data_IF_339953387811
#
_entry.id   IF_339953387811
#
_cell.length_a   1.000
_cell.length_b   1.000
_cell.length_c   1.000
_cell.angle_alpha   90.00
_cell.angle_beta   90.00
_cell.angle_gamma   90.00
#
_symmetry.space_group_name_H-M   'P 1'
#
loop_
_entity.id
_entity.type
_entity.pdbx_description
1 polymer ?
#
# COMPACT_ATOMS: atom_id res chain seq x y z
N UNK A 1 5.12 22.34 -20.43
CA UNK A 1 4.83 21.59 -21.24
C UNK A 1 5.15 20.28 -21.15
N UNK A 2 4.44 18.85 -20.98
CA UNK A 2 3.10 18.73 -20.89
C UNK A 2 2.55 18.30 -19.80
N UNK A 3 1.27 18.77 -19.70
CA UNK A 3 0.52 17.97 -18.06
C UNK A 3 0.31 16.65 -18.00
N UNK A 4 1.56 15.47 -18.59
CA UNK A 4 0.56 14.51 -18.27
C UNK A 4 0.74 13.19 -17.01
N UNK A 5 0.72 14.34 -15.76
CA UNK A 5 0.50 13.84 -14.31
C UNK A 5 -0.45 13.34 -14.10
N UNK A 6 -2.04 12.93 -14.42
CA UNK A 6 -2.83 12.79 -14.07
C UNK A 6 -3.60 11.43 -14.26
N UNK A 7 -2.82 10.66 -15.77
CA UNK A 7 -3.16 9.20 -16.35
C UNK A 7 -3.95 8.04 -15.01
N UNK A 8 -4.80 8.91 -14.41
CA UNK A 8 -4.92 7.97 -13.64
C UNK A 8 -5.20 6.69 -13.89
N UNK A 9 -4.55 5.26 -13.68
CA UNK A 9 -4.24 4.08 -14.33
C UNK A 9 -5.44 3.19 -14.19
N UNK A 10 -5.94 3.68 -15.93
CA UNK A 10 -7.35 3.30 -16.27
C UNK A 10 -7.37 1.80 -17.60
N UNK A 11 -7.78 1.11 -16.81
CA UNK A 11 -7.94 -0.34 -17.42
C UNK A 11 -8.75 -0.12 -18.59
N UNK A 12 -7.93 -0.27 -19.53
CA UNK A 12 -9.33 0.04 -21.09
C UNK A 12 -10.16 -1.50 -21.49
N UNK A 13 -11.02 -1.81 -20.73
CA UNK A 13 -11.93 -2.48 -20.64
C UNK A 13 -13.45 -2.63 -20.59
N UNK A 14 -14.49 -3.30 -21.00
CA UNK A 14 -15.97 -2.89 -20.55
C UNK A 14 -15.97 -3.83 -18.95
N UNK A 15 -14.84 -4.19 -18.74
CA UNK A 15 -15.42 -5.36 -17.25
C UNK A 15 -15.05 -4.69 -16.73
N UNK A 16 -16.20 -4.76 -15.16
CA UNK A 16 -15.49 -3.91 -14.06
C UNK A 16 -14.07 -4.20 -13.26
N UNK A 17 -13.19 -3.21 -13.06
CA UNK A 17 -12.14 -3.29 -12.79
C UNK A 17 -11.60 -4.73 -11.39
N UNK A 18 -12.65 -5.02 -10.39
CA UNK A 18 -12.86 -5.64 -9.63
C UNK A 18 -12.91 -7.00 -9.92
N UNK A 19 -13.85 -7.18 -10.79
CA UNK A 19 -14.23 -8.75 -11.67
C UNK A 19 -13.06 -8.75 -12.04
N UNK A 20 -12.50 -7.87 -12.79
CA UNK A 20 -10.86 -8.30 -13.65
C UNK A 20 -10.09 -8.89 -13.11
N UNK A 21 -10.08 -7.95 -11.71
CA UNK A 21 -9.07 -8.29 -10.96
C UNK A 21 -8.50 -9.94 -10.72
N UNK A 22 -10.23 -9.84 -9.73
CA UNK A 22 -10.66 -11.02 -9.36
C UNK A 22 -10.39 -12.47 -10.06
N UNK A 23 -11.19 -12.61 -11.28
CA UNK A 23 -10.97 -13.62 -12.25
C UNK A 23 -9.01 -13.66 -12.44
N UNK A 24 -8.98 -12.64 -12.94
CA UNK A 24 -7.31 -12.91 -13.28
C UNK A 24 -5.95 -13.82 -12.25
N UNK A 25 -6.53 -13.37 -10.74
CA UNK A 25 -6.47 -13.84 -9.30
C UNK A 25 -6.36 -15.08 -9.34
N UNK A 26 -7.20 -15.66 -10.66
CA UNK A 26 -7.45 -17.67 -10.53
C UNK A 26 -6.58 -18.23 -10.99
N UNK A 27 -5.69 -17.13 -11.70
CA UNK A 27 -4.28 -17.72 -12.47
C UNK A 27 -3.03 -17.52 -11.90
N UNK A 28 -3.37 -17.22 -10.35
CA UNK A 28 -2.23 -17.32 -9.65
C UNK A 28 -0.84 -16.22 -10.16
N UNK A 29 -1.22 -14.92 -10.93
CA UNK A 29 -0.68 -14.41 -11.53
C UNK A 29 1.01 -14.04 -9.76
N UNK A 30 1.85 -13.11 -10.58
CA UNK A 30 2.88 -12.84 -9.34
C UNK A 30 1.56 -11.19 -8.94
N UNK A 31 1.91 -11.29 -8.02
CA UNK A 31 1.51 -9.97 -6.84
C UNK A 31 1.31 -8.56 -7.26
N UNK A 32 2.80 -8.56 -7.90
CA UNK A 32 2.90 -7.21 -8.45
C UNK A 32 2.12 -6.82 -10.02
N UNK A 33 1.52 -8.00 -10.65
CA UNK A 33 1.07 -7.94 -11.58
C UNK A 33 -0.59 -7.53 -11.00
N UNK A 34 -1.27 -8.14 -9.92
CA UNK A 34 -2.02 -7.71 -9.47
C UNK A 34 -2.37 -6.54 -8.80
N UNK A 35 -1.05 -6.16 -8.39
CA UNK A 35 -1.01 -4.58 -7.84
C UNK A 35 -1.02 -3.57 -8.95
N UNK A 36 -0.76 -3.81 -10.07
CA UNK A 36 -1.20 -2.69 -11.67
C UNK A 36 -2.40 -2.57 -11.60
N UNK A 37 -2.92 -3.61 -11.73
CA UNK A 37 -5.14 -3.66 -12.08
C UNK A 37 -5.82 -3.30 -10.22
N UNK A 38 -5.15 -3.58 -9.20
CA UNK A 38 -5.46 -3.25 -8.35
C UNK A 38 -5.81 -1.72 -7.98
N UNK A 39 -4.86 -0.70 -8.27
CA UNK A 39 -4.84 0.77 -8.43
C UNK A 39 -5.50 1.07 -9.52
N UNK A 40 -5.79 0.47 -10.81
CA UNK A 40 -7.27 0.72 -11.45
C UNK A 40 -8.55 0.87 -11.39
N UNK A 41 -8.69 0.21 -9.69
CA UNK A 41 -9.83 0.79 -9.00
C UNK A 41 -10.00 2.02 -8.52
N UNK A 42 -11.66 2.39 -8.78
CA UNK A 42 -11.25 3.86 -8.34
C UNK A 42 -11.83 4.14 -7.42
N UNK A 43 -12.39 3.12 -6.18
CA UNK A 43 -12.57 3.21 -4.84
C UNK A 43 -11.52 2.03 -4.17
N UNK A 44 -11.07 3.32 -2.89
CA UNK A 44 -10.30 2.92 -2.43
C UNK A 44 -10.25 1.90 -1.26
N UNK A 45 -11.50 2.14 -0.70
CA UNK A 45 -11.77 1.04 0.25
C UNK A 45 -12.58 -0.40 -0.24
N UNK A 46 -12.68 -0.27 -2.04
CA UNK A 46 -12.74 -1.87 -2.50
C UNK A 46 -11.73 -2.36 -2.92
N UNK A 47 -10.88 -1.13 -3.66
CA UNK A 47 -9.01 -1.65 -3.99
C UNK A 47 -8.22 -2.52 -2.72
N UNK A 48 -8.76 -1.91 -1.60
CA UNK A 48 -8.10 -2.45 0.18
C UNK A 48 -8.91 -3.80 0.30
N UNK A 49 -10.07 -3.77 0.33
CA UNK A 49 -10.41 -5.64 0.75
C UNK A 49 -10.37 -6.41 -0.43
N UNK A 50 -10.43 -5.64 -2.10
CA UNK A 50 -9.47 -6.54 -2.58
C UNK A 50 -8.38 -7.18 -2.65
N UNK A 51 -7.61 -6.33 -2.22
CA UNK A 51 -6.39 -7.13 -1.90
C UNK A 51 -5.78 -7.41 -0.69
N UNK A 52 -6.84 -7.03 0.43
CA UNK A 52 -6.39 -8.08 1.34
C UNK A 52 -7.15 -9.22 1.53
N UNK A 53 -8.18 -9.29 0.48
CA UNK A 53 -8.51 -10.82 0.06
C UNK A 53 -7.92 -11.71 -0.73
N UNK A 54 -6.75 -10.89 -1.63
CA UNK A 54 -5.85 -11.40 -2.68
C UNK A 54 -4.00 -11.81 -1.93
N UNK A 55 -4.06 -11.35 -0.74
CA UNK A 55 -2.73 -11.12 -0.17
C UNK A 55 -1.80 -10.42 -0.81
N UNK A 56 -2.12 -9.04 -1.37
CA UNK A 56 -1.27 -8.12 -1.57
C UNK A 56 -0.91 -7.46 -1.02
N UNK A 57 0.24 -7.90 -0.11
CA UNK A 57 0.18 -7.22 1.27
C UNK A 57 1.22 -5.87 0.81
N UNK A 58 1.91 -5.85 0.05
CA UNK A 58 2.82 -4.81 -0.33
C UNK A 58 1.90 -3.78 -0.65
N UNK A 59 0.54 -3.85 -1.71
CA UNK A 59 -0.13 -2.95 -1.52
C UNK A 59 -1.28 -2.37 -0.52
N UNK A 60 -1.87 -3.10 0.24
CA UNK A 60 -2.29 -3.18 1.64
C UNK A 60 -1.61 -2.24 2.61
N UNK A 61 0.08 -2.31 2.90
CA UNK A 61 1.42 -1.90 3.35
C UNK A 61 0.63 -0.17 3.14
N UNK A 62 1.12 0.00 2.00
CA UNK A 62 1.47 1.37 0.93
C UNK A 62 0.10 2.46 0.93
N UNK A 63 -1.27 1.41 1.00
CA UNK A 63 -2.73 2.45 1.52
C UNK A 63 -2.34 2.66 2.45
N UNK A 64 -2.11 1.86 3.75
CA UNK A 64 -2.27 2.34 4.91
C UNK A 64 -1.01 3.35 5.10
N UNK A 65 -0.06 3.65 4.67
CA UNK A 65 1.04 4.29 4.71
C UNK A 65 0.41 5.59 4.20
N UNK A 66 0.14 5.48 2.73
CA UNK A 66 -0.76 6.48 2.24
C UNK A 66 -1.54 7.15 2.84
N UNK A 67 -2.80 6.50 3.55
CA UNK A 67 -3.79 7.27 4.73
C UNK A 67 -3.32 7.55 6.45
N UNK A 68 -2.03 7.01 6.39
CA UNK A 68 -1.60 7.52 7.77
C UNK A 68 -1.94 6.75 8.74
N UNK A 69 -2.67 5.75 8.63
CA UNK A 69 -3.50 4.41 9.47
C UNK A 69 -2.53 3.90 9.80
N UNK A 70 -2.21 4.19 11.19
CA UNK A 70 -0.68 3.67 12.32
C UNK A 70 -1.41 2.59 12.85
N UNK A 71 -2.75 2.61 13.13
CA UNK A 71 -3.68 1.77 13.84
C UNK A 71 -3.67 0.59 12.81
N UNK A 72 -3.97 0.96 11.56
CA UNK A 72 -4.29 0.04 10.99
C UNK A 72 -2.74 -0.57 10.58
N UNK A 73 -1.97 -0.42 10.35
CA UNK A 73 -0.57 -0.87 10.41
C UNK A 73 0.07 -1.50 11.49
N UNK A 74 -0.54 -1.34 12.38
CA UNK A 74 0.01 -1.99 13.93
C UNK A 74 -1.08 -3.65 13.71
N UNK A 75 -2.04 -3.08 13.07
CA UNK A 75 -2.78 -4.64 13.34
C UNK A 75 -2.42 -5.54 11.85
N UNK A 76 -2.41 -4.70 11.37
CA UNK A 76 -1.83 -5.54 10.01
C UNK A 76 -0.75 -6.41 9.92
N UNK A 77 0.41 -5.12 10.66
CA UNK A 77 1.61 -6.07 10.79
C UNK A 77 1.73 -7.62 11.58
N UNK A 78 0.36 -7.76 13.04
CA UNK A 78 0.15 -8.78 13.18
C UNK A 78 -0.37 -10.12 12.48
N UNK A 79 -0.83 -9.93 11.17
CA UNK A 79 -1.24 -11.17 9.96
C UNK A 79 0.52 -11.07 9.56
N UNK A 80 1.24 -10.57 8.93
CA UNK A 80 2.55 -10.74 8.37
C UNK A 80 3.45 -11.57 9.07
N UNK A 81 4.26 -12.77 8.34
CA UNK A 81 4.97 -13.43 9.08
C UNK A 81 6.04 -12.64 8.97
N UNK A 82 6.81 -12.90 10.40
CA UNK A 82 7.82 -12.01 10.72
C UNK A 82 9.32 -12.17 10.03
N UNK A 83 10.25 -11.11 9.53
CA UNK A 83 11.65 -11.56 8.81
C UNK A 83 11.22 -11.21 7.35
N UNK A 84 9.53 -11.22 6.63
CA UNK A 84 9.65 -10.82 5.73
C UNK A 84 9.27 -9.27 5.04
N UNK A 85 10.34 -9.42 3.87
CA UNK A 85 10.33 -7.87 3.32
C UNK A 85 9.22 -6.76 3.89
N UNK A 86 8.08 -7.05 3.32
CA UNK A 86 6.63 -6.73 4.29
C UNK A 86 6.36 -6.48 5.71
N UNK A 87 7.08 -7.05 6.29
CA UNK A 87 7.15 -6.72 7.72
C UNK A 87 8.26 -5.94 8.23
N UNK A 88 9.39 -5.60 7.16
CA UNK A 88 10.35 -4.47 7.40
C UNK A 88 9.86 -2.91 6.70
N UNK A 89 8.92 -3.31 5.54
CA UNK A 89 8.21 -2.04 5.12
C UNK A 89 7.08 -1.36 6.55
N UNK A 90 6.59 -2.55 7.19
CA UNK A 90 5.50 -2.05 8.05
C UNK A 90 6.60 -1.37 9.03
N UNK A 91 7.48 -1.94 9.77
CA UNK A 91 8.61 -1.70 10.59
C UNK A 91 9.22 -0.27 10.70
N UNK A 92 9.55 0.01 9.30
CA UNK A 92 10.35 0.87 9.00
C UNK A 92 9.18 2.04 8.58
N UNK A 93 7.57 1.98 8.63
CA UNK A 93 7.06 3.19 8.47
C UNK A 93 6.54 3.39 9.04
N UNK A 94 6.54 2.85 10.61
CA UNK A 94 6.21 2.81 11.92
C UNK A 94 7.31 3.70 12.93
N UNK A 95 8.58 3.29 12.12
CA UNK A 95 9.57 4.27 12.82
C UNK A 95 9.74 6.10 12.25
N UNK A 96 9.40 5.75 10.97
CA UNK A 96 9.49 7.13 10.23
C UNK A 96 8.69 8.18 10.94
N UNK A 97 7.63 7.79 11.53
CA UNK A 97 6.91 8.64 11.92
C UNK A 97 7.25 9.35 13.90
N UNK A 98 8.55 8.43 14.38
CA UNK A 98 9.39 8.78 15.69
C UNK A 98 10.41 9.30 15.24
N UNK A 99 10.86 9.36 13.90
CA UNK A 99 12.52 10.12 12.97
C UNK A 99 12.21 11.76 13.36
N UNK A 100 10.68 12.17 13.02
CA UNK A 100 10.56 13.24 12.99
C UNK A 100 10.61 14.03 14.56
N UNK A 101 10.30 14.06 15.33
CA UNK A 101 10.29 14.18 16.46
C UNK A 101 11.82 14.32 17.47
N UNK A 102 12.85 13.44 17.46
CA UNK A 102 13.76 13.60 18.09
C UNK A 102 14.74 14.33 16.73
N UNK A 103 14.21 14.79 15.58
CA UNK A 103 14.67 15.88 15.16
C UNK A 103 14.82 17.35 15.58
N UNK A 104 13.75 17.81 15.83
CA UNK A 104 13.25 18.57 16.47
C UNK A 104 13.50 19.40 18.03
N UNK A 105 14.37 17.88 18.59
CA UNK A 105 14.40 18.22 20.03
C UNK A 105 15.88 18.13 20.05
N UNK A 106 16.60 18.34 19.43
CA UNK A 106 18.00 17.91 18.96
C UNK A 106 18.79 19.28 18.60
N UNK A 107 18.06 20.73 18.57
CA UNK A 107 18.33 22.02 18.69
C UNK A 107 17.91 22.71 19.60
N UNK A 108 19.12 22.58 20.79
CA UNK A 108 19.75 23.33 21.43
C UNK A 108 20.80 22.46 22.61
N UNK A 109 21.96 23.14 23.13
CA UNK A 109 23.05 22.78 23.59
C UNK A 109 24.36 21.93 22.68
N UNK A 110 25.11 22.29 22.52
CA UNK A 110 26.76 22.52 23.15
C UNK A 110 27.24 23.08 22.04
N UNK A 111 27.73 24.74 22.89
CA UNK A 111 29.08 25.53 23.09
C UNK A 111 29.09 26.64 21.79
#
# INVERSE_FOLDING_TARGET
MNNWLTKKNALKTVMNPEIFVYGMSRHKPPKDVLDQYLNCISDSDKSLYLAQKLNCHKFVIQHYIHHRDRLALISYKGKIAPQNEEYFMIENALQSTVSIFRKTSGLILFK
#
